data_IF_737897255870
#
_entry.id   IF_737897255870
#
_cell.length_a   1.000
_cell.length_b   1.000
_cell.length_c   1.000
_cell.angle_alpha   90.00
_cell.angle_beta   90.00
_cell.angle_gamma   90.00
#
_symmetry.space_group_name_H-M   'P 1'
#
loop_
_entity.id
_entity.type
_entity.pdbx_description
1 polymer ?
#
# COMPACT_ATOMS: atom_id res chain seq x y z
N UNK A 1 -84.73 -21.58 13.98
CA UNK A 1 -84.84 -20.88 12.66
C UNK A 1 -83.63 -21.05 11.92
N UNK A 2 -84.01 -21.68 10.48
CA UNK A 2 -83.28 -22.31 9.61
C UNK A 2 -81.39 -22.17 9.47
N UNK A 3 -81.12 -23.61 9.14
CA UNK A 3 -80.39 -24.49 8.72
C UNK A 3 -79.55 -23.20 7.29
N UNK A 4 -78.51 -23.56 6.68
CA UNK A 4 -77.69 -24.43 6.00
C UNK A 4 -76.43 -23.79 5.54
N UNK A 5 -75.46 -24.81 5.50
CA UNK A 5 -74.16 -25.80 4.51
C UNK A 5 -72.93 -23.99 4.02
N UNK A 6 -71.53 -24.52 3.91
CA UNK A 6 -70.98 -24.53 3.00
C UNK A 6 -69.71 -23.83 3.41
N UNK A 7 -68.33 -24.26 2.84
CA UNK A 7 -67.62 -24.87 2.48
C UNK A 7 -66.30 -24.89 2.55
N UNK A 8 -65.04 -26.09 2.53
CA UNK A 8 -63.83 -25.92 2.56
C UNK A 8 -63.20 -25.19 1.22
N UNK A 9 -61.87 -24.76 2.41
CA UNK A 9 -60.91 -24.03 1.55
C UNK A 9 -59.29 -24.73 1.97
N UNK A 10 -59.01 -25.82 1.29
CA UNK A 10 -57.32 -26.19 1.07
C UNK A 10 -57.42 -24.88 -0.28
N UNK A 11 -55.79 -24.14 -0.38
CA UNK A 11 -55.33 -23.37 -0.38
C UNK A 11 -54.06 -22.98 -0.09
N UNK A 12 -52.96 -23.82 -0.65
CA UNK A 12 -51.57 -23.34 -0.72
C UNK A 12 -51.23 -21.74 -2.02
N UNK A 13 -50.83 -21.22 -0.80
CA UNK A 13 -49.92 -20.15 -2.16
C UNK A 13 -48.53 -19.68 -1.42
N UNK A 14 -47.66 -20.21 -2.24
CA UNK A 14 -46.06 -19.43 -2.20
C UNK A 14 -46.47 -18.61 -3.20
N UNK A 15 -45.59 -17.61 -2.70
CA UNK A 15 -45.62 -16.19 -3.85
C UNK A 15 -43.91 -16.19 -3.64
N UNK A 16 -43.18 -16.90 -4.62
CA UNK A 16 -43.05 -15.76 -5.76
C UNK A 16 -42.10 -15.05 -6.05
N UNK A 17 -40.86 -14.90 -5.86
CA UNK A 17 -39.59 -14.16 -6.10
C UNK A 17 -39.30 -14.68 -7.02
N UNK A 18 -39.81 -13.67 -8.04
CA UNK A 18 -39.15 -13.92 -9.67
C UNK A 18 -37.57 -14.16 -10.32
N UNK A 19 -37.05 -15.73 -10.43
CA UNK A 19 -36.08 -16.01 -10.71
C UNK A 19 -35.73 -16.30 -12.40
N UNK A 20 -36.55 -14.83 -12.55
CA UNK A 20 -36.13 -14.39 -14.25
C UNK A 20 -35.59 -13.08 -13.60
N UNK A 21 -35.54 -12.16 -13.25
CA UNK A 21 -34.72 -11.07 -12.80
C UNK A 21 -33.19 -11.20 -12.40
N UNK A 22 -32.85 -12.35 -12.01
CA UNK A 22 -31.48 -12.05 -11.56
C UNK A 22 -30.52 -12.72 -12.32
N UNK A 23 -30.99 -13.12 -13.40
CA UNK A 23 -30.30 -13.52 -14.54
C UNK A 23 -30.01 -12.45 -15.56
N UNK A 24 -30.76 -11.77 -15.46
CA UNK A 24 -30.71 -10.36 -16.34
C UNK A 24 -29.48 -9.21 -15.19
N UNK A 25 -29.87 -9.20 -13.97
CA UNK A 25 -28.76 -8.29 -13.02
C UNK A 25 -27.57 -8.81 -13.26
N UNK A 26 -26.97 -10.39 -13.19
CA UNK A 26 -26.15 -11.21 -13.17
C UNK A 26 -25.17 -11.01 -14.94
N UNK A 27 -26.19 -11.14 -15.93
CA UNK A 27 -26.03 -11.10 -17.25
C UNK A 27 -25.19 -9.35 -17.13
N UNK A 28 -25.93 -8.11 -16.52
CA UNK A 28 -25.55 -6.77 -16.43
C UNK A 28 -24.30 -6.82 -15.73
N UNK A 29 -23.89 -7.20 -14.72
CA UNK A 29 -23.14 -7.38 -13.71
C UNK A 29 -21.38 -8.76 -14.42
N UNK A 30 -21.74 -8.95 -14.87
CA UNK A 30 -21.12 -10.47 -16.00
C UNK A 30 -20.32 -9.33 -16.84
N UNK A 31 -21.08 -8.76 -17.83
CA UNK A 31 -21.22 -8.07 -19.21
C UNK A 31 -20.06 -6.61 -18.90
N UNK A 32 -20.48 -5.75 -17.65
CA UNK A 32 -19.48 -4.82 -16.92
C UNK A 32 -18.34 -5.45 -16.16
N UNK A 33 -17.96 -7.23 -15.69
CA UNK A 33 -16.59 -7.62 -15.28
C UNK A 33 -15.82 -8.02 -16.84
N UNK A 34 -16.38 -8.27 -17.41
CA UNK A 34 -16.05 -8.52 -18.52
C UNK A 34 -15.85 -7.23 -19.42
N UNK A 35 -16.02 -5.95 -19.86
CA UNK A 35 -15.44 -5.01 -20.25
C UNK A 35 -14.47 -4.61 -19.22
N UNK A 36 -14.34 -4.56 -18.02
CA UNK A 36 -12.93 -3.88 -16.72
C UNK A 36 -12.11 -5.26 -17.55
N UNK A 37 -12.36 -6.42 -17.25
CA UNK A 37 -11.57 -7.62 -17.96
C UNK A 37 -10.71 -7.15 -19.26
N UNK A 38 -11.19 -6.71 -20.15
CA UNK A 38 -10.74 -6.36 -21.54
C UNK A 38 -9.93 -4.79 -21.54
N UNK A 39 -10.22 -4.15 -21.26
CA UNK A 39 -9.87 -2.91 -20.41
C UNK A 39 -8.45 -3.16 -19.72
N UNK A 40 -8.34 -3.84 -18.80
CA UNK A 40 -7.41 -3.97 -17.46
C UNK A 40 -6.28 -5.25 -18.02
N UNK A 41 -7.04 -5.69 -19.66
CA UNK A 41 -5.95 -6.81 -20.73
C UNK A 41 -5.63 -5.90 -21.38
N UNK A 42 -6.40 -4.44 -22.13
CA UNK A 42 -5.34 -3.67 -23.19
C UNK A 42 -4.61 -2.92 -22.33
N UNK A 43 -4.76 -2.61 -21.09
CA UNK A 43 -3.70 -1.66 -20.32
C UNK A 43 -2.02 -2.23 -20.10
N UNK A 44 -2.33 -3.76 -19.80
CA UNK A 44 -1.23 -4.52 -19.65
C UNK A 44 -0.77 -5.25 -21.10
N UNK A 45 -1.42 -4.81 -22.00
CA UNK A 45 -1.17 -5.18 -23.40
C UNK A 45 -0.53 -3.82 -23.66
N UNK A 46 -0.82 -2.36 -23.40
CA UNK A 46 0.28 -1.44 -23.45
C UNK A 46 1.71 -1.24 -23.09
N UNK A 47 1.51 -1.92 -21.94
CA UNK A 47 2.76 -1.98 -21.45
C UNK A 47 4.02 -3.00 -22.20
N UNK A 48 3.81 -3.62 -23.19
CA UNK A 48 4.44 -4.52 -23.82
C UNK A 48 4.74 -4.06 -25.29
N UNK A 49 4.86 -2.46 -25.53
CA UNK A 49 5.45 -1.94 -26.65
C UNK A 49 6.40 -0.97 -26.34
N UNK A 50 7.83 -1.39 -26.05
CA UNK A 50 8.59 -0.71 -25.68
C UNK A 50 10.24 -1.37 -25.14
N UNK A 51 11.14 -2.03 -26.57
CA UNK A 51 11.91 -2.23 -25.78
C UNK A 51 13.02 -2.24 -24.97
N UNK A 52 13.05 -2.90 -23.89
CA UNK A 52 14.19 -3.28 -22.93
C UNK A 52 13.65 -4.50 -21.94
N UNK A 53 14.19 -5.54 -21.62
CA UNK A 53 14.11 -6.45 -20.46
C UNK A 53 14.63 -6.61 -19.67
N UNK A 54 13.85 -6.42 -18.22
CA UNK A 54 13.85 -6.79 -16.91
C UNK A 54 12.69 -6.77 -16.22
N UNK A 55 11.95 -8.07 -15.35
CA UNK A 55 11.09 -8.03 -14.59
C UNK A 55 11.18 -7.15 -13.03
N UNK A 56 10.91 -5.74 -13.02
CA UNK A 56 11.36 -4.60 -12.47
C UNK A 56 10.30 -4.01 -12.61
N UNK A 57 8.93 -4.39 -11.74
CA UNK A 57 8.13 -3.55 -11.20
C UNK A 57 6.59 -4.30 -11.39
N UNK A 58 5.99 -4.18 -10.28
CA UNK A 58 4.33 -4.42 -10.12
C UNK A 58 4.26 -3.48 -8.75
N UNK A 59 3.15 -2.42 -8.76
CA UNK A 59 3.00 -1.47 -8.13
C UNK A 59 1.73 -1.51 -7.58
N UNK A 60 1.07 -1.98 -6.42
CA UNK A 60 -0.17 -1.69 -6.04
C UNK A 60 -0.51 -1.24 -4.84
N UNK A 61 -1.82 -0.33 -5.22
CA UNK A 61 -2.40 -0.14 -3.88
C UNK A 61 -4.09 -0.45 -4.16
N UNK A 62 -4.12 -1.27 -3.24
CA UNK A 62 -5.96 -1.90 -3.33
C UNK A 62 -5.87 -2.84 -2.25
N UNK A 63 -6.56 -2.92 -1.34
CA UNK A 63 -7.45 -3.96 -0.46
C UNK A 63 -7.06 -4.95 -0.59
N UNK A 64 -6.77 -5.89 0.29
CA UNK A 64 -6.73 -7.55 -0.03
C UNK A 64 -7.53 -7.68 -0.77
N UNK A 65 -8.52 -7.67 -0.69
CA UNK A 65 -9.97 -8.15 -1.96
C UNK A 65 -9.85 -8.26 -3.44
N UNK A 66 -9.66 -6.92 -3.55
CA UNK A 66 -9.03 -6.55 -5.10
C UNK A 66 -8.11 -6.73 -5.26
N UNK A 67 -6.71 -6.79 -4.38
CA UNK A 67 -5.54 -7.66 -4.78
C UNK A 67 -5.32 -9.32 -5.50
N UNK A 68 -6.20 -9.74 -4.45
CA UNK A 68 -6.40 -11.17 -4.68
C UNK A 68 -7.44 -11.37 -6.16
N UNK A 69 -8.71 -10.39 -5.86
CA UNK A 69 -9.50 -10.63 -7.05
C UNK A 69 -9.00 -10.76 -8.39
N UNK A 70 -7.99 -9.87 -8.64
CA UNK A 70 -7.48 -9.34 -9.69
C UNK A 70 -6.04 -10.26 -9.83
N UNK A 71 -5.54 -11.48 -9.11
CA UNK A 71 -4.59 -11.99 -9.48
C UNK A 71 -3.22 -11.14 -9.66
N UNK A 72 -2.89 -9.90 -9.17
CA UNK A 72 -2.07 -9.13 -9.80
C UNK A 72 -0.69 -9.72 -8.97
N UNK A 73 -0.86 -9.45 -7.57
CA UNK A 73 0.32 -10.43 -6.79
C UNK A 73 0.25 -11.43 -6.82
N UNK A 74 -0.02 -12.66 -6.53
CA UNK A 74 -0.24 -14.13 -6.66
C UNK A 74 1.12 -14.63 -7.41
N UNK A 75 1.39 -14.09 -8.73
CA UNK A 75 2.21 -14.46 -9.97
C UNK A 75 3.67 -13.27 -9.57
N UNK A 76 3.20 -12.05 -8.93
CA UNK A 76 4.23 -10.94 -9.20
C UNK A 76 5.91 -11.54 -8.30
N UNK A 77 6.84 -12.08 -8.52
CA UNK A 77 8.25 -12.25 -8.28
C UNK A 77 9.02 -11.43 -7.80
N UNK A 78 8.86 -9.85 -8.33
CA UNK A 78 9.87 -8.76 -8.46
C UNK A 78 9.78 -7.86 -6.86
N UNK A 79 10.16 -6.91 -7.41
CA UNK A 79 10.67 -5.83 -6.11
C UNK A 79 9.36 -5.19 -6.07
N UNK A 80 8.22 -5.00 -4.90
CA UNK A 80 7.08 -4.40 -4.69
C UNK A 80 7.56 -3.22 -3.91
N UNK A 81 7.48 -1.93 -4.50
CA UNK A 81 7.12 -0.86 -3.92
C UNK A 81 5.58 -0.67 -3.37
N UNK A 82 5.38 -0.54 -1.87
CA UNK A 82 4.20 -0.22 -1.34
C UNK A 82 4.03 0.33 0.13
N UNK A 83 2.86 0.66 0.24
CA UNK A 83 3.27 1.31 1.78
C UNK A 83 3.04 0.19 2.84
N UNK A 84 2.87 0.36 3.81
CA UNK A 84 3.00 -0.38 4.79
C UNK A 84 1.80 -1.06 5.11
N UNK A 85 1.05 -1.13 4.40
CA UNK A 85 -0.51 -2.14 4.96
C UNK A 85 -0.25 -3.27 5.46
N UNK A 86 -0.32 -3.66 6.41
CA UNK A 86 -0.18 -5.29 7.12
C UNK A 86 -0.57 -6.20 6.24
N UNK A 87 -1.81 -5.94 5.16
CA UNK A 87 -2.12 -7.12 4.58
C UNK A 87 -1.60 -7.78 3.37
N UNK A 88 -0.77 -7.04 3.20
CA UNK A 88 0.61 -7.30 2.18
C UNK A 88 1.60 -8.36 2.79
N UNK A 89 1.97 -8.49 3.81
CA UNK A 89 2.56 -9.19 4.53
C UNK A 89 2.37 -10.62 3.87
N UNK A 90 1.19 -11.33 3.73
CA UNK A 90 0.90 -12.29 3.10
C UNK A 90 2.01 -12.66 1.60
N UNK A 91 2.30 -11.76 1.02
CA UNK A 91 3.00 -12.13 0.06
C UNK A 91 4.25 -11.81 -0.16
N UNK A 92 4.94 -11.33 0.86
CA UNK A 92 5.99 -11.18 1.32
C UNK A 92 7.58 -12.37 0.87
N UNK A 93 6.92 -13.39 1.63
CA UNK A 93 7.61 -14.82 0.92
C UNK A 93 7.73 -15.01 -0.29
N UNK A 94 7.35 -14.09 -1.82
CA UNK A 94 7.29 -14.96 -2.96
C UNK A 94 7.82 -13.52 -3.74
N UNK A 95 8.47 -12.71 -2.88
CA UNK A 95 9.00 -11.51 -3.54
C UNK A 95 9.69 -11.22 -3.48
N UNK A 96 11.13 -11.25 -4.38
CA UNK A 96 12.36 -10.72 -4.16
C UNK A 96 12.75 -9.56 -3.50
N UNK A 97 12.04 -8.84 -3.20
CA UNK A 97 12.45 -8.02 -2.56
C UNK A 97 11.00 -7.01 -2.22
N UNK A 98 11.16 -6.60 -0.78
CA UNK A 98 9.75 -4.93 -0.80
C UNK A 98 10.78 -4.16 -0.54
N UNK A 99 10.09 -2.45 -0.87
CA UNK A 99 10.79 -0.90 -0.78
C UNK A 99 9.24 -0.52 0.40
N UNK A 100 9.18 0.04 0.93
CA UNK A 100 8.49 1.09 1.72
C UNK A 100 8.41 1.90 1.04
N UNK A 101 7.28 2.40 0.89
CA UNK A 101 7.29 3.62 -0.27
C UNK A 101 7.32 4.37 0.90
N UNK A 102 8.51 5.80 -0.27
CA UNK A 102 8.61 6.78 0.68
C UNK A 102 8.45 8.02 0.99
N UNK A 103 7.13 8.16 0.31
CA UNK A 103 6.22 8.96 0.52
C UNK A 103 5.37 8.82 1.65
N UNK A 104 5.07 7.64 2.09
CA UNK A 104 4.18 7.31 3.24
C UNK A 104 4.89 7.06 4.44
N UNK A 105 6.51 6.66 4.14
CA UNK A 105 6.70 7.00 5.30
C UNK A 105 7.30 8.40 6.23
N UNK A 106 7.43 8.96 4.99
CA UNK A 106 7.65 10.49 5.41
C UNK A 106 6.42 11.53 5.93
N UNK A 107 5.21 10.80 5.34
CA UNK A 107 3.96 11.33 6.20
C UNK A 107 3.48 10.86 6.85
N UNK A 108 3.99 9.39 7.79
CA UNK A 108 3.84 9.44 9.06
C UNK A 108 5.09 10.03 9.71
N UNK A 109 6.13 10.08 9.41
CA UNK A 109 6.72 10.62 10.26
C UNK A 109 6.58 12.10 10.41
N UNK A 110 6.19 12.77 9.59
CA UNK A 110 5.78 14.02 9.70
C UNK A 110 4.68 14.36 11.00
N UNK A 111 3.47 13.54 10.76
CA UNK A 111 2.79 13.25 11.39
C UNK A 111 2.46 13.18 12.93
N UNK A 112 3.67 12.10 13.07
CA UNK A 112 3.83 11.61 14.39
C UNK A 112 4.66 12.96 15.16
N UNK A 113 5.56 13.86 13.80
CA UNK A 113 6.21 15.19 14.72
C UNK A 113 5.23 16.28 14.88
N UNK A 114 4.12 15.75 14.35
CA UNK A 114 2.64 16.95 14.60
C UNK A 114 1.75 16.40 15.50
N UNK A 115 1.99 15.36 16.22
CA UNK A 115 1.32 15.07 17.29
C UNK A 115 2.27 16.02 18.56
N UNK A 116 2.95 16.45 18.23
CA UNK A 116 4.36 17.27 19.59
C UNK A 116 3.31 18.60 20.41
N UNK A 117 2.53 17.59 21.62
CA UNK A 117 1.63 19.15 22.33
C UNK A 117 3.23 19.37 23.11
N UNK A 118 4.32 18.80 23.32
CA UNK A 118 5.82 18.95 24.26
C UNK A 118 6.39 20.11 24.09
N UNK A 119 6.38 20.85 25.30
CA UNK A 119 7.42 21.87 24.94
C UNK A 119 8.46 22.03 24.65
N UNK A 120 9.39 20.74 24.90
CA UNK A 120 10.65 19.74 24.11
C UNK A 120 10.39 19.69 23.29
N UNK A 121 9.55 19.43 22.28
CA UNK A 121 9.07 18.54 20.93
C UNK A 121 10.01 17.55 20.53
N UNK A 122 9.62 16.78 21.56
CA UNK A 122 10.28 15.46 21.83
C UNK A 122 10.02 14.18 20.70
N UNK A 123 8.86 14.60 19.61
CA UNK A 123 8.77 13.88 18.55
C UNK A 123 9.53 14.45 17.17
N UNK A 124 10.19 15.74 17.31
CA UNK A 124 10.56 16.09 16.36
C UNK A 124 12.02 15.86 16.28
N UNK A 125 12.50 15.72 17.84
CA UNK A 125 14.06 15.60 17.97
C UNK A 125 14.22 14.02 17.10
N UNK A 126 13.11 13.02 16.48
CA UNK A 126 13.47 11.92 16.57
C UNK A 126 13.18 11.59 14.76
N UNK A 127 11.97 12.44 14.73
CA UNK A 127 11.07 12.34 13.35
C UNK A 127 12.06 12.86 12.29
N UNK A 128 12.85 14.41 12.89
CA UNK A 128 13.02 15.49 11.68
C UNK A 128 14.60 14.92 11.16
N UNK A 129 15.66 14.13 12.14
CA UNK A 129 16.73 13.58 11.71
C UNK A 129 16.47 12.54 10.47
N UNK A 130 15.59 11.33 11.45
CA UNK A 130 15.25 10.31 10.23
C UNK A 130 14.68 10.61 9.01
N UNK A 131 13.86 11.53 8.98
CA UNK A 131 13.54 12.07 8.13
C UNK A 131 14.33 13.08 6.53
N UNK A 132 15.44 13.91 7.33
CA UNK A 132 16.55 14.29 6.79
C UNK A 132 17.35 13.49 6.28
N UNK A 133 17.76 12.45 7.24
CA UNK A 133 18.10 11.17 6.47
C UNK A 133 17.92 10.30 5.36
N UNK A 134 16.70 10.01 5.47
CA UNK A 134 15.99 9.62 4.04
C UNK A 134 16.23 10.50 3.20
N UNK A 135 15.71 11.36 3.33
CA UNK A 135 15.71 12.61 2.17
C UNK A 135 17.31 12.94 1.51
N UNK A 136 18.23 12.94 2.43
CA UNK A 136 19.65 13.48 1.36
C UNK A 136 19.86 11.75 1.09
N UNK A 137 19.61 10.65 1.59
CA UNK A 137 19.70 9.25 0.87
C UNK A 137 19.33 9.29 -0.62
N UNK A 138 18.02 9.54 -0.72
CA UNK A 138 17.07 9.92 -2.13
C UNK A 138 18.21 11.04 -3.04
N UNK A 139 18.37 12.15 -2.17
CA UNK A 139 18.99 13.00 -2.75
C UNK A 139 20.64 12.71 -3.77
N UNK A 140 21.56 11.71 -2.79
CA UNK A 140 22.81 10.83 -3.41
C UNK A 140 22.54 9.72 -4.30
N UNK A 141 21.28 9.04 -3.92
CA UNK A 141 20.87 8.11 -5.22
C UNK A 141 20.38 8.64 -6.65
N UNK A 142 19.27 9.85 -6.33
CA UNK A 142 18.98 10.50 -7.81
C UNK A 142 20.36 11.31 -8.10
N UNK A 143 20.96 11.90 -7.68
CA UNK A 143 22.70 12.23 -8.03
C UNK A 143 23.80 10.91 -8.54
N UNK A 144 23.21 10.02 -8.02
CA UNK A 144 24.43 8.82 -8.72
C UNK A 144 23.40 8.63 -9.78
N UNK A 145 22.07 8.59 -10.04
CA UNK A 145 21.30 7.71 -11.34
C UNK A 145 21.73 9.26 -12.42
N UNK A 146 21.43 10.12 -11.81
CA UNK A 146 22.01 11.55 -13.26
C UNK A 146 23.10 11.16 -13.38
N UNK A 147 24.29 10.78 -12.77
CA UNK A 147 25.55 10.56 -13.04
C UNK A 147 26.06 8.90 -13.95
N UNK A 148 24.77 8.05 -13.90
CA UNK A 148 24.82 7.07 -14.75
C UNK A 148 25.48 5.20 -13.55
N UNK A 149 25.64 6.39 -12.87
CA UNK A 149 26.51 5.13 -11.76
C UNK A 149 25.40 4.18 -11.16
N UNK A 150 26.01 3.05 -11.02
CA UNK A 150 25.43 1.60 -10.48
C UNK A 150 25.22 1.84 -9.05
N UNK A 151 26.16 2.50 -8.48
CA UNK A 151 25.84 2.41 -7.12
C UNK A 151 26.58 4.25 -5.69
N UNK A 152 26.37 4.16 -4.80
CA UNK A 152 26.36 5.53 -4.42
C UNK A 152 27.47 5.13 -3.61
N UNK A 153 28.48 6.35 -3.28
CA UNK A 153 29.30 6.76 -1.99
C UNK A 153 28.84 5.78 -0.75
N UNK A 154 29.43 4.60 -0.61
CA UNK A 154 29.09 3.42 0.67
C UNK A 154 29.30 4.18 1.98
N UNK A 155 30.29 5.04 1.85
CA UNK A 155 30.73 6.17 3.15
C UNK A 155 30.03 6.98 3.61
N UNK A 156 29.45 7.72 2.89
CA UNK A 156 27.57 8.61 2.87
C UNK A 156 26.83 7.55 3.35
N UNK A 157 26.68 6.95 2.26
CA UNK A 157 25.26 6.06 2.81
C UNK A 157 25.30 5.41 3.93
N UNK A 158 26.71 4.79 5.00
CA UNK A 158 26.52 4.36 5.40
C UNK A 158 26.32 5.56 6.81
N UNK A 159 26.97 6.96 6.67
CA UNK A 159 26.97 7.78 7.61
C UNK A 159 25.04 8.34 7.63
N UNK A 160 24.77 8.09 6.73
CA UNK A 160 23.15 8.73 6.81
C UNK A 160 22.62 7.01 7.69
N UNK A 161 22.99 6.38 7.01
CA UNK A 161 22.44 5.10 7.35
C UNK A 161 22.12 5.37 9.50
N UNK A 162 23.77 5.24 10.08
CA UNK A 162 23.84 5.64 11.06
C UNK A 162 22.86 6.55 11.93
N UNK A 163 23.00 7.80 11.14
CA UNK A 163 21.69 8.91 11.65
C UNK A 163 20.70 8.65 11.96
N UNK A 164 19.71 7.86 11.33
CA UNK A 164 18.85 7.49 10.60
C UNK A 164 18.39 6.24 11.87
N UNK A 165 19.55 5.59 12.04
CA UNK A 165 19.29 4.17 12.90
C UNK A 165 19.43 5.02 14.46
N UNK A 166 20.29 5.93 14.88
CA UNK A 166 20.48 6.66 15.88
C UNK A 166 18.78 6.86 16.40
N UNK A 167 18.40 7.64 15.32
CA UNK A 167 17.06 8.57 15.21
C UNK A 167 15.99 8.11 15.44
N UNK A 168 16.09 6.56 14.81
CA UNK A 168 14.46 5.96 15.47
C UNK A 168 14.94 5.26 16.48
N UNK A 169 15.99 4.81 17.16
CA UNK A 169 16.24 4.43 18.09
C UNK A 169 16.02 5.06 19.46
N UNK A 170 16.69 6.53 18.94
CA UNK A 170 15.66 8.09 20.11
C UNK A 170 14.32 7.78 19.89
N UNK A 171 13.48 7.46 18.66
CA UNK A 171 12.25 7.36 18.82
C UNK A 171 11.38 6.28 19.77
N UNK A 172 11.97 5.18 19.64
CA UNK A 172 11.60 3.83 20.10
C UNK A 172 11.85 4.45 21.53
N UNK A 173 12.95 4.55 22.63
CA UNK A 173 12.76 5.36 23.34
C UNK A 173 12.27 6.36 24.01
N UNK A 174 12.02 7.64 23.41
CA UNK A 174 11.49 8.13 23.95
C UNK A 174 9.73 8.29 23.78
N UNK A 175 9.19 7.12 23.16
CA UNK A 175 7.65 6.90 23.16
C UNK A 175 7.50 5.39 23.72
N UNK A 176 8.17 4.62 24.51
CA UNK A 176 7.81 3.23 24.93
C UNK A 176 7.14 3.11 26.17
N UNK A 177 7.29 4.43 26.93
CA UNK A 177 6.27 4.07 28.01
C UNK A 177 5.33 5.34 28.01
N UNK A 178 5.54 5.87 26.58
CA UNK A 178 4.74 7.54 26.80
C UNK A 178 2.67 6.88 26.14
N UNK A 179 2.24 8.03 27.65
CA UNK A 179 0.84 7.57 27.18
C UNK A 179 0.17 8.24 26.21
N UNK A 180 -0.90 7.12 25.79
CA UNK A 180 -1.42 7.65 24.79
C UNK A 180 -2.66 6.90 24.94
N UNK A 181 -4.42 7.73 24.51
CA UNK A 181 -5.18 7.43 25.28
C UNK A 181 -5.96 6.00 24.70
N UNK A 182 -5.02 5.63 23.21
CA UNK A 182 -5.40 3.88 22.93
C UNK A 182 -4.13 3.46 22.54
N UNK A 183 -3.78 2.74 23.80
CA UNK A 183 -2.74 1.57 24.04
C UNK A 183 -1.46 2.06 23.97
N UNK A 184 -0.99 2.02 22.73
CA UNK A 184 0.94 2.29 22.67
C UNK A 184 0.67 3.65 21.53
N UNK A 185 1.92 4.39 22.10
CA UNK A 185 1.81 6.01 21.43
C UNK A 185 2.08 5.48 19.96
N UNK A 186 1.37 6.18 19.18
CA UNK A 186 1.69 5.95 17.70
C UNK A 186 3.07 6.19 17.14
N UNK A 187 3.82 7.00 17.73
CA UNK A 187 5.37 7.23 17.59
C UNK A 187 6.20 6.22 18.18
N UNK A 188 5.89 4.91 19.03
CA UNK A 188 6.52 3.40 19.24
C UNK A 188 6.44 2.85 18.24
N UNK A 189 4.89 2.83 17.69
CA UNK A 189 5.03 2.05 16.75
C UNK A 189 5.61 1.68 15.09
N UNK A 190 5.59 3.39 14.84
CA UNK A 190 6.06 3.74 13.83
C UNK A 190 7.84 3.59 14.14
N UNK A 191 8.23 3.99 15.03
CA UNK A 191 9.87 3.81 15.39
C UNK A 191 10.22 2.45 15.18
N UNK A 192 9.58 1.45 16.05
CA UNK A 192 9.32 0.35 15.80
C UNK A 192 9.42 -0.81 14.91
N UNK A 193 9.08 -0.28 14.49
CA UNK A 193 8.79 -0.32 12.76
C UNK A 193 9.90 0.08 11.67
N UNK A 194 9.96 1.39 11.67
CA UNK A 194 11.27 1.90 11.02
C UNK A 194 12.47 1.15 11.06
N UNK A 195 12.76 0.53 12.65
CA UNK A 195 14.10 -0.54 12.88
C UNK A 195 14.00 -1.67 12.41
N UNK A 196 12.73 -2.15 12.34
CA UNK A 196 12.13 -3.87 12.36
C UNK A 196 12.37 -3.71 10.74
N UNK A 197 11.74 -2.89 9.97
CA UNK A 197 11.49 -3.41 8.62
C UNK A 197 12.84 -2.15 7.73
N UNK A 198 13.61 -1.70 8.46
CA UNK A 198 15.09 -0.78 8.03
C UNK A 198 15.42 -1.50 6.63
N UNK A 199 15.68 -2.81 6.16
CA UNK A 199 16.06 -2.94 5.39
C UNK A 199 15.16 -2.77 3.80
N UNK A 200 13.82 -2.36 4.79
CA UNK A 200 12.61 -2.70 3.37
C UNK A 200 12.58 -0.73 3.19
N UNK A 201 12.89 0.07 4.22
CA UNK A 201 12.93 1.11 4.21
C UNK A 201 14.04 1.55 2.98
N UNK A 202 15.59 1.59 3.14
CA UNK A 202 16.85 1.38 2.59
C UNK A 202 16.94 0.94 1.19
N UNK A 203 15.66 -0.19 0.87
CA UNK A 203 16.33 -0.84 -0.46
C UNK A 203 16.50 -0.12 -1.60
N UNK A 204 15.86 1.07 -1.82
CA UNK A 204 16.72 1.80 -2.84
C UNK A 204 18.16 2.23 -2.61
N UNK A 205 18.62 2.06 -1.95
CA UNK A 205 20.23 2.64 -1.71
C UNK A 205 21.13 1.05 -2.26
N UNK A 206 20.51 0.16 -2.59
CA UNK A 206 21.08 -1.02 -2.99
C UNK A 206 20.88 -1.48 -4.77
N UNK A 207 19.42 -1.12 -5.03
CA UNK A 207 19.31 -1.02 -6.66
C UNK A 207 18.58 0.21 -6.68
N UNK A 208 19.51 1.17 -7.53
CA UNK A 208 19.04 2.28 -7.47
C UNK A 208 17.88 2.47 -9.02
N UNK A 209 17.87 1.64 -9.11
CA UNK A 209 16.87 1.31 -10.31
C UNK A 209 15.42 1.76 -9.56
N UNK A 210 15.43 1.27 -8.45
CA UNK A 210 13.93 1.24 -7.83
C UNK A 210 13.19 2.63 -7.33
N UNK A 211 11.76 3.05 -7.80
CA UNK A 211 11.37 3.83 -7.38
C UNK A 211 11.60 3.97 -6.16
N UNK A 212 11.26 5.45 -5.12
CA UNK A 212 11.12 5.84 -4.11
C UNK A 212 9.62 5.90 -3.36
N UNK A 213 8.57 6.08 -4.46
CA UNK A 213 7.70 6.09 -4.28
C UNK A 213 6.75 5.19 -5.02
N UNK A 214 5.41 4.69 -4.66
CA UNK A 214 4.44 3.90 -5.90
C UNK A 214 3.19 4.79 -6.56
N UNK A 215 3.83 6.40 -6.82
CA UNK A 215 2.89 7.50 -7.09
C UNK A 215 2.67 7.09 -8.87
N UNK A 216 3.38 6.69 -9.49
CA UNK A 216 3.15 6.16 -11.13
C UNK A 216 1.96 5.25 -11.20
N UNK A 217 1.76 4.34 -9.85
CA UNK A 217 0.22 3.48 -9.92
C UNK A 217 -0.51 4.10 -9.16
N UNK A 218 -0.77 5.04 -8.30
CA UNK A 218 -1.74 6.16 -7.77
C UNK A 218 -2.54 7.04 -8.56
N UNK A 219 -1.68 7.33 -9.53
CA UNK A 219 -2.32 8.14 -10.78
C UNK A 219 -3.68 7.71 -11.65
N UNK A 220 -3.30 6.65 -12.23
CA UNK A 220 -4.13 6.02 -13.10
C UNK A 220 -5.77 5.67 -12.27
N UNK A 221 -5.53 5.00 -10.45
CA UNK A 221 -6.50 4.78 -9.70
C UNK A 221 -7.35 6.02 -8.78
N UNK A 222 -6.42 7.20 -9.39
CA UNK A 222 -6.96 8.49 -9.12
C UNK A 222 -7.77 8.96 -9.66
N UNK A 223 -7.92 8.70 -11.03
CA UNK A 223 -8.97 8.90 -12.04
C UNK A 223 -9.99 8.17 -12.10
N UNK A 224 -9.86 6.55 -11.98
CA UNK A 224 -10.86 6.19 -11.55
C UNK A 224 -11.68 6.15 -10.30
N UNK A 225 -11.10 6.44 -9.54
CA UNK A 225 -11.99 7.05 -7.88
C UNK A 225 -12.76 8.57 -8.10
N UNK A 226 -11.69 8.87 -8.81
CA UNK A 226 -13.06 10.41 -9.24
C UNK A 226 -14.02 9.93 -10.39
N UNK A 227 -13.77 9.29 -11.14
CA UNK A 227 -14.90 8.86 -12.01
C UNK A 227 -16.07 8.15 -11.39
N UNK A 228 -16.28 7.80 -10.18
CA UNK A 228 -16.98 6.68 -9.68
C UNK A 228 -17.28 7.37 -8.45
N UNK A 229 -17.31 8.44 -8.45
CA UNK A 229 -17.97 9.79 -6.97
C UNK A 229 -19.08 10.38 -7.86
#
# INVERSE_FOLDING_TARGET
MHQVRGTAFEGTEASLVDPVADDEVHAVLGRAAQQRTVQARRFVGQIRVGFQPRPLELLLHAGDAALDGFAILPGFTGTLVRDDYAGYAKYDHQLTAVQLCFAHLLRSLRGIGELDTDPYRIQRTWTEPAAAALLQAKAAVDKARTAGVIACDPDVLAGLRARYDQAVAWGVMTNQHRDWPTGRHPGHTLATRLQTRAQQVWRFTIDLAIPFTNNPCEQPQRMVKLQMK
#
